data_IF_003609607653
#
_entry.id   IF_003609607653
#
_cell.length_a   1.000
_cell.length_b   1.000
_cell.length_c   1.000
_cell.angle_alpha   90.00
_cell.angle_beta   90.00
_cell.angle_gamma   90.00
#
_symmetry.space_group_name_H-M   'P 1'
#
loop_
_entity.id
_entity.type
_entity.pdbx_description
1 polymer ?
#
# COMPACT_ATOMS: atom_id res chain seq x y z
N UNK A 1 -8.22 -10.71 11.33
CA UNK A 1 -7.47 -10.74 12.50
C UNK A 1 -6.63 -9.11 12.40
N UNK A 2 -7.02 -8.89 13.47
CA UNK A 2 -6.59 -7.37 13.63
C UNK A 2 -4.67 -7.82 14.46
N UNK A 3 -3.75 -6.57 14.06
CA UNK A 3 -2.44 -5.99 14.62
C UNK A 3 -2.95 -5.56 15.91
N UNK A 4 -1.71 -6.32 16.82
CA UNK A 4 -1.13 -5.95 17.87
C UNK A 4 -0.30 -4.84 17.29
N UNK A 5 -0.79 -3.53 18.96
CA UNK A 5 0.00 -2.59 19.01
C UNK A 5 1.65 -2.88 19.27
N UNK A 6 1.96 -4.47 19.94
CA UNK A 6 2.89 -4.62 20.21
C UNK A 6 3.97 -4.74 18.83
N UNK A 7 3.16 -5.14 17.69
CA UNK A 7 3.35 -6.18 16.77
C UNK A 7 4.16 -4.67 15.88
N UNK A 8 3.06 -3.68 16.14
CA UNK A 8 3.65 -2.37 15.18
C UNK A 8 5.04 -1.61 15.81
N UNK A 9 4.97 -1.90 17.03
CA UNK A 9 6.15 -1.74 17.92
C UNK A 9 7.41 -1.80 17.59
N UNK A 10 7.45 -3.42 17.31
CA UNK A 10 8.46 -4.21 16.76
C UNK A 10 8.65 -4.02 15.40
N UNK A 11 7.89 -3.33 14.29
CA UNK A 11 8.06 -3.34 13.00
C UNK A 11 8.89 -1.45 13.38
N UNK A 12 8.69 -0.99 14.32
CA UNK A 12 9.20 0.71 14.08
C UNK A 12 10.71 0.38 14.58
N UNK A 13 11.36 -0.43 15.18
CA UNK A 13 12.24 -0.95 15.75
C UNK A 13 12.63 -2.00 14.67
N UNK A 14 12.49 -2.29 13.44
CA UNK A 14 13.18 -2.92 12.22
C UNK A 14 13.20 -4.46 12.29
N UNK A 15 12.57 -4.84 13.12
CA UNK A 15 11.75 -6.54 13.28
C UNK A 15 11.16 -6.74 12.03
N UNK A 16 11.91 -7.63 11.15
CA UNK A 16 11.35 -8.58 9.63
C UNK A 16 10.50 -8.95 9.90
N UNK A 17 10.40 -10.03 10.97
CA UNK A 17 9.31 -11.37 11.17
C UNK A 17 8.01 -10.41 11.49
N UNK A 18 8.45 -9.08 12.74
CA UNK A 18 6.89 -8.60 12.86
C UNK A 18 6.27 -7.99 11.53
N UNK A 19 7.09 -7.37 10.95
CA UNK A 19 6.60 -6.69 8.98
C UNK A 19 6.22 -7.92 8.33
N UNK A 20 7.04 -9.36 8.06
CA UNK A 20 6.31 -10.38 7.49
C UNK A 20 4.90 -10.51 7.94
N UNK A 21 4.65 -10.32 8.97
CA UNK A 21 3.06 -10.81 9.31
C UNK A 21 2.23 -9.71 8.97
N UNK A 22 3.11 -8.30 9.05
CA UNK A 22 2.40 -7.59 8.35
C UNK A 22 1.59 -7.20 6.87
N UNK A 23 2.69 -7.94 6.37
CA UNK A 23 2.97 -8.00 5.01
C UNK A 23 1.61 -9.42 4.33
N UNK A 24 1.75 -10.10 5.28
CA UNK A 24 0.84 -11.09 5.40
C UNK A 24 -0.57 -10.92 5.13
N UNK A 25 -0.84 -9.99 6.16
CA UNK A 25 -2.21 -9.38 7.02
C UNK A 25 -2.73 -8.83 5.99
N UNK A 26 -2.12 -8.08 5.08
CA UNK A 26 -2.85 -6.87 4.23
C UNK A 26 -2.34 -7.68 2.53
N UNK A 27 -1.37 -8.47 2.34
CA UNK A 27 -0.89 -8.44 0.90
C UNK A 27 -2.88 -8.45 0.17
N UNK A 28 -3.19 -9.61 0.66
CA UNK A 28 -4.18 -10.07 -0.28
C UNK A 28 -5.73 -9.34 -0.45
N UNK A 29 -5.80 -8.03 0.72
CA UNK A 29 -6.81 -7.46 0.54
C UNK A 29 -6.04 -6.45 -0.61
N UNK A 30 -4.96 -5.76 -0.48
CA UNK A 30 -4.41 -5.30 -1.20
C UNK A 30 -4.20 -5.24 -2.55
N UNK A 31 -3.73 -6.84 -2.84
CA UNK A 31 -3.43 -7.27 -4.41
C UNK A 31 -5.30 -6.98 -5.20
N UNK A 32 -5.82 -7.70 -4.04
CA UNK A 32 -7.64 -7.95 -5.05
C UNK A 32 -8.24 -6.47 -5.24
N UNK A 33 -7.27 -5.17 -3.67
CA UNK A 33 -8.12 -4.10 -4.49
C UNK A 33 -7.62 -3.41 -5.61
N UNK A 34 -6.05 -3.80 -5.45
CA UNK A 34 -4.90 -3.21 -6.77
C UNK A 34 -5.47 -4.17 -8.13
N UNK A 35 -5.73 -5.01 -8.05
CA UNK A 35 -6.37 -5.76 -9.13
C UNK A 35 -7.69 -5.19 -9.49
N UNK A 36 -8.38 -5.04 -8.96
CA UNK A 36 -9.65 -4.10 -9.58
C UNK A 36 -9.84 -3.05 -10.57
N UNK A 37 -8.71 -2.10 -9.38
CA UNK A 37 -8.31 -0.97 -10.02
C UNK A 37 -7.50 -1.14 -11.78
N UNK A 38 -6.71 -2.19 -11.73
CA UNK A 38 -6.09 -2.12 -12.87
C UNK A 38 -6.05 -3.15 -14.14
N UNK A 39 -6.78 -4.29 -13.37
CA UNK A 39 -6.84 -5.08 -14.38
C UNK A 39 -6.07 -5.89 -14.79
N UNK A 40 -4.70 -6.04 -14.16
CA UNK A 40 -3.56 -6.63 -14.75
C UNK A 40 -2.90 -7.31 -13.35
N UNK A 41 -1.97 -8.52 -13.58
CA UNK A 41 -1.95 -8.95 -12.46
C UNK A 41 -0.73 -8.76 -12.15
N UNK A 42 0.42 -8.53 -13.04
CA UNK A 42 1.60 -8.53 -12.86
C UNK A 42 2.07 -6.41 -12.28
N UNK A 43 0.78 -6.22 -12.74
CA UNK A 43 0.76 -4.73 -12.09
C UNK A 43 0.39 -4.71 -10.93
N UNK A 44 -0.37 -5.17 -10.30
CA UNK A 44 -1.04 -5.37 -9.37
C UNK A 44 -0.29 -5.62 -8.33
N UNK A 45 0.48 -6.75 -8.34
CA UNK A 45 1.55 -7.11 -7.40
C UNK A 45 2.55 -6.30 -7.45
N UNK A 46 3.06 -5.66 -8.49
CA UNK A 46 4.00 -4.54 -8.04
C UNK A 46 3.93 -3.50 -7.56
N UNK A 47 2.39 -3.00 -7.61
CA UNK A 47 1.61 -1.72 -6.62
C UNK A 47 2.04 -2.37 -4.89
N UNK A 48 1.61 -3.52 -4.85
CA UNK A 48 1.36 -3.69 -3.48
C UNK A 48 2.62 -4.46 -3.10
N UNK A 49 3.83 -4.66 -3.95
CA UNK A 49 5.49 -4.86 -3.67
C UNK A 49 5.51 -3.24 -2.65
N UNK A 50 5.60 -2.40 -3.82
CA UNK A 50 5.83 -1.16 -3.88
C UNK A 50 5.06 -0.13 -2.66
N UNK A 51 3.83 -0.37 -2.22
CA UNK A 51 2.96 -0.64 -1.05
C UNK A 51 4.04 -0.90 0.54
N UNK A 52 4.55 -2.18 0.28
CA UNK A 52 5.55 -2.27 1.66
C UNK A 52 6.86 -1.72 1.33
N UNK A 53 7.35 -2.02 0.42
CA UNK A 53 8.65 -1.14 0.21
C UNK A 53 8.31 0.56 1.35
N UNK A 54 7.37 1.22 0.72
CA UNK A 54 7.25 2.38 1.67
C UNK A 54 7.05 2.24 2.95
N UNK A 55 6.28 1.37 3.48
CA UNK A 55 5.68 1.48 4.81
C UNK A 55 6.68 1.18 5.53
N UNK A 56 8.07 0.05 4.82
CA UNK A 56 9.19 -0.31 5.65
C UNK A 56 9.63 1.03 6.12
N UNK A 57 9.99 1.55 4.79
CA UNK A 57 10.97 2.59 4.82
C UNK A 57 10.54 4.01 5.75
N UNK A 58 9.22 3.94 5.91
CA UNK A 58 8.77 5.05 6.55
C UNK A 58 8.49 4.31 8.07
N UNK A 59 8.71 3.45 8.29
CA UNK A 59 8.25 2.80 9.86
C UNK A 59 8.17 3.28 10.95
N UNK A 60 9.61 4.42 10.98
CA UNK A 60 9.09 4.88 12.62
C UNK A 60 7.88 5.51 12.95
N UNK A 61 7.24 6.25 11.34
CA UNK A 61 5.88 6.77 11.89
C UNK A 61 4.89 5.63 12.12
N UNK A 62 4.61 4.87 12.20
CA UNK A 62 4.03 3.72 12.15
C UNK A 62 3.19 3.69 13.48
N UNK A 63 3.51 4.35 14.88
CA UNK A 63 2.84 3.87 15.83
C UNK A 63 1.88 5.25 15.83
N UNK A 64 1.58 6.19 15.21
CA UNK A 64 1.34 7.33 15.13
C UNK A 64 -0.19 7.41 14.17
N UNK A 65 -0.05 5.98 13.23
CA UNK A 65 -1.31 5.99 12.68
C UNK A 65 -2.27 5.47 13.36
N UNK A 66 -3.57 6.28 13.47
CA UNK A 66 -4.73 5.88 13.76
C UNK A 66 -5.63 5.09 13.27
N UNK A 67 -5.31 4.46 12.00
CA UNK A 67 -6.60 3.89 11.03
C UNK A 67 -5.27 3.56 10.28
N UNK A 68 -5.00 2.54 10.23
CA UNK A 68 -3.97 1.31 9.56
C UNK A 68 -4.56 1.33 8.07
N UNK A 69 -6.13 0.22 8.29
CA UNK A 69 -6.54 0.27 6.81
C UNK A 69 -6.46 1.44 6.09
N UNK A 70 -6.97 2.50 6.27
CA UNK A 70 -7.11 3.72 5.41
C UNK A 70 -6.50 3.93 5.22
N UNK A 71 -5.48 3.80 5.93
CA UNK A 71 -3.96 4.87 5.72
C UNK A 71 -3.16 3.81 4.64
N UNK A 72 -2.73 2.68 4.86
CA UNK A 72 -2.37 1.86 4.04
C UNK A 72 -2.91 1.31 2.78
N UNK A 73 -4.43 1.60 2.69
CA UNK A 73 -5.45 1.18 1.16
C UNK A 73 -5.10 3.01 0.34
N UNK A 74 -5.31 4.00 1.46
CA UNK A 74 -4.55 5.37 0.66
C UNK A 74 -3.65 5.35 -0.27
N UNK A 75 -2.47 4.72 0.40
CA UNK A 75 -1.19 4.69 -0.44
C UNK A 75 -1.44 3.85 -1.33
N UNK A 76 -1.84 2.62 -1.18
CA UNK A 76 -2.28 1.95 -2.29
C UNK A 76 -3.12 2.23 -3.67
N UNK A 77 -4.32 3.38 -2.95
CA UNK A 77 -4.74 3.84 -3.88
C UNK A 77 -3.75 4.83 -5.06
N UNK A 78 -2.85 5.77 -4.45
CA UNK A 78 -2.42 6.77 -4.48
C UNK A 78 -1.27 6.19 -5.93
N UNK A 79 -0.84 4.95 -5.72
CA UNK A 79 0.01 4.14 -6.41
C UNK A 79 -0.47 3.82 -7.72
N UNK A 80 -1.23 3.35 -7.28
CA UNK A 80 -2.44 2.69 -8.60
C UNK A 80 -3.03 3.20 -9.69
N UNK A 81 -3.51 4.79 -9.09
CA UNK A 81 -3.79 5.84 -10.06
C UNK A 81 -2.73 7.11 -10.45
N UNK A 82 -1.71 6.40 -9.58
CA UNK A 82 -0.35 7.03 -10.56
C UNK A 82 0.11 6.01 -11.74
N UNK A 83 0.25 4.92 -11.43
CA UNK A 83 0.83 3.88 -12.16
C UNK A 83 -0.42 3.99 -13.73
N UNK A 84 -1.53 4.27 -13.41
CA UNK A 84 -2.42 4.28 -14.49
C UNK A 84 -2.48 5.42 -15.60
N UNK A 85 -1.99 6.70 -14.69
CA UNK A 85 -1.43 7.83 -15.12
C UNK A 85 -0.64 7.90 -16.44
N UNK A 86 0.82 7.36 -15.76
CA UNK A 86 1.78 6.73 -16.34
C UNK A 86 1.41 6.28 -17.90
N UNK A 87 0.64 4.90 -17.76
CA UNK A 87 -0.09 4.09 -18.58
C UNK A 87 -0.70 4.93 -19.66
N UNK A 88 -1.48 5.18 -19.50
CA UNK A 88 -2.03 6.02 -20.70
C UNK A 88 -1.47 7.35 -20.99
N UNK A 89 -1.22 8.34 -20.57
CA UNK A 89 -0.92 9.34 -20.33
C UNK A 89 -1.83 10.10 -20.92
N UNK A 90 -3.05 9.84 -20.95
CA UNK A 90 -3.99 10.61 -21.30
C UNK A 90 -4.59 11.01 -19.92
N UNK A 91 -4.55 10.85 -18.74
CA UNK A 91 -5.17 10.75 -17.66
C UNK A 91 -5.06 12.41 -17.07
N UNK A 92 -3.95 12.87 -17.15
CA UNK A 92 -3.45 14.23 -17.03
C UNK A 92 -4.37 15.06 -17.50
N UNK A 93 -4.68 14.76 -18.81
CA UNK A 93 -5.98 15.97 -19.47
C UNK A 93 -6.76 15.87 -19.02
N UNK A 94 -7.00 14.49 -18.74
CA UNK A 94 -8.51 14.19 -17.85
C UNK A 94 -9.02 14.96 -17.17
N UNK A 95 -7.82 15.10 -16.15
CA UNK A 95 -8.09 15.80 -14.67
C UNK A 95 -8.06 17.29 -15.21
N UNK A 96 -7.69 18.07 -16.00
CA UNK A 96 -7.21 19.21 -16.24
C UNK A 96 -8.48 20.00 -16.58
N UNK A 97 -9.36 18.35 -17.56
CA UNK A 97 -10.87 19.18 -18.34
C UNK A 97 -11.94 19.42 -17.46
N UNK A 98 -11.75 19.07 -16.09
CA UNK A 98 -12.47 19.09 -14.88
C UNK A 98 -12.82 19.99 -13.82
#
# INVERSE_FOLDING_TARGET
>A
MKLENNEICRIVDGDEIAFNRFMEHYSSRLYHYTFALLGQKESAEEIVSDVFFEVWKNRKGLAEIGNMNAWIQTITYRKAISFLRKETGKYELSFDDI
#
